data_IF_324323404064
#
_entry.id   IF_324323404064
#
_cell.length_a   1.000
_cell.length_b   1.000
_cell.length_c   1.000
_cell.angle_alpha   90.00
_cell.angle_beta   90.00
_cell.angle_gamma   90.00
#
_symmetry.space_group_name_H-M   'P 1'
#
loop_
_entity.id
_entity.type
_entity.pdbx_description
1 polymer ?
#
# COMPACT_ATOMS: atom_id res chain seq x y z
N UNK A 1 -0.35 4.06 28.42
CA UNK A 1 -1.52 3.34 27.89
C UNK A 1 -1.42 3.29 26.36
N UNK A 2 -1.73 2.12 25.78
CA UNK A 2 -1.69 1.91 24.32
C UNK A 2 -0.22 1.65 23.93
N UNK A 3 0.02 1.25 22.71
CA UNK A 3 1.41 0.98 22.26
C UNK A 3 2.33 2.11 22.67
N UNK A 4 3.62 1.83 22.77
CA UNK A 4 4.57 2.84 23.20
C UNK A 4 5.05 3.74 22.04
N UNK A 5 5.17 3.22 20.82
CA UNK A 5 5.64 4.04 19.67
C UNK A 5 4.83 5.33 19.52
N UNK A 6 3.62 5.19 18.98
CA UNK A 6 2.72 6.31 18.78
C UNK A 6 1.30 5.79 18.92
N UNK A 7 0.95 4.87 18.04
CA UNK A 7 -0.35 4.23 18.07
C UNK A 7 -0.43 3.18 16.97
N UNK A 8 -0.33 1.92 17.34
CA UNK A 8 -0.40 0.84 16.37
C UNK A 8 -1.85 0.58 15.94
N UNK A 9 -2.09 0.64 14.63
CA UNK A 9 -3.45 0.41 14.09
C UNK A 9 -3.50 -0.92 13.35
N UNK A 10 -4.53 -1.70 13.63
CA UNK A 10 -4.71 -2.97 12.95
C UNK A 10 -5.63 -2.78 11.74
N UNK A 11 -5.07 -2.35 10.60
CA UNK A 11 -5.89 -2.10 9.40
C UNK A 11 -5.82 -3.31 8.44
N UNK A 12 -6.96 -3.95 8.22
CA UNK A 12 -7.01 -5.11 7.32
C UNK A 12 -7.45 -4.67 5.94
N UNK A 13 -6.52 -4.68 5.00
CA UNK A 13 -6.84 -4.30 3.64
C UNK A 13 -7.83 -5.31 3.06
N UNK A 14 -9.12 -5.10 3.35
CA UNK A 14 -10.17 -6.00 2.90
C UNK A 14 -11.12 -5.29 1.91
N UNK A 15 -10.53 -4.70 0.87
CA UNK A 15 -11.30 -3.98 -0.15
C UNK A 15 -12.68 -4.61 -0.37
N UNK A 16 -12.75 -5.54 -1.30
CA UNK A 16 -14.01 -6.22 -1.59
C UNK A 16 -13.80 -7.32 -2.63
N UNK A 17 -13.24 -6.93 -3.78
CA UNK A 17 -12.97 -7.89 -4.85
C UNK A 17 -14.26 -8.22 -5.60
N UNK A 18 -14.57 -7.41 -6.61
CA UNK A 18 -15.77 -7.60 -7.41
C UNK A 18 -15.86 -6.54 -8.50
N UNK A 19 -14.77 -5.81 -8.70
CA UNK A 19 -14.75 -4.74 -9.67
C UNK A 19 -15.30 -5.23 -11.00
N UNK A 20 -15.85 -4.31 -11.78
CA UNK A 20 -16.38 -4.66 -13.09
C UNK A 20 -15.41 -5.62 -13.79
N UNK A 21 -14.12 -5.32 -13.79
CA UNK A 21 -13.09 -6.21 -14.39
C UNK A 21 -13.06 -7.53 -13.64
N UNK A 22 -12.94 -7.41 -12.32
CA UNK A 22 -12.88 -8.55 -11.43
C UNK A 22 -11.67 -8.45 -10.51
N UNK A 23 -11.58 -9.29 -9.50
CA UNK A 23 -10.43 -9.29 -8.54
C UNK A 23 -9.09 -9.38 -9.26
N UNK A 24 -9.17 -9.68 -10.54
CA UNK A 24 -8.00 -9.86 -11.42
C UNK A 24 -6.88 -8.85 -11.16
N UNK A 25 -7.15 -7.84 -10.31
CA UNK A 25 -6.17 -6.81 -9.93
C UNK A 25 -6.88 -5.58 -9.37
N UNK A 26 -8.20 -5.58 -9.41
CA UNK A 26 -8.96 -4.46 -8.87
C UNK A 26 -9.01 -4.51 -7.36
N UNK A 27 -9.10 -5.73 -6.84
CA UNK A 27 -9.16 -5.91 -5.40
C UNK A 27 -7.91 -5.34 -4.78
N UNK A 28 -6.79 -5.66 -5.40
CA UNK A 28 -5.50 -5.19 -4.93
C UNK A 28 -5.46 -3.67 -5.03
N UNK A 29 -5.99 -3.15 -6.14
CA UNK A 29 -6.05 -1.74 -6.36
C UNK A 29 -7.03 -1.12 -5.37
N UNK A 30 -8.13 -1.82 -5.12
CA UNK A 30 -9.13 -1.36 -4.18
C UNK A 30 -8.54 -1.36 -2.78
N UNK A 31 -7.78 -2.41 -2.47
CA UNK A 31 -7.13 -2.49 -1.17
C UNK A 31 -6.10 -1.39 -1.11
N UNK A 32 -5.51 -1.10 -2.26
CA UNK A 32 -4.53 -0.05 -2.35
C UNK A 32 -5.23 1.30 -2.19
N UNK A 33 -6.42 1.40 -2.80
CA UNK A 33 -7.22 2.62 -2.72
C UNK A 33 -7.65 2.87 -1.27
N UNK A 34 -8.08 1.81 -0.61
CA UNK A 34 -8.51 1.91 0.79
C UNK A 34 -7.32 2.29 1.67
N UNK A 35 -6.13 1.89 1.22
CA UNK A 35 -4.91 2.19 1.97
C UNK A 35 -4.61 3.68 1.94
N UNK A 36 -4.46 4.24 0.73
CA UNK A 36 -4.18 5.67 0.61
C UNK A 36 -5.18 6.45 1.44
N UNK A 37 -6.42 5.98 1.46
CA UNK A 37 -7.45 6.61 2.26
C UNK A 37 -7.23 6.31 3.75
N UNK A 38 -6.81 5.08 4.02
CA UNK A 38 -6.59 4.65 5.41
C UNK A 38 -5.34 5.29 6.00
N UNK A 39 -4.61 6.06 5.21
CA UNK A 39 -3.40 6.72 5.68
C UNK A 39 -3.50 8.22 5.47
N UNK A 40 -4.45 8.61 4.62
CA UNK A 40 -4.71 10.01 4.30
C UNK A 40 -5.88 10.51 5.13
N UNK A 41 -6.74 9.58 5.54
CA UNK A 41 -7.91 9.95 6.33
C UNK A 41 -7.58 10.04 7.81
N UNK A 42 -6.29 9.93 8.12
CA UNK A 42 -5.82 9.99 9.52
C UNK A 42 -4.83 11.13 9.72
N UNK A 43 -3.72 11.07 8.97
CA UNK A 43 -2.67 12.07 9.08
C UNK A 43 -2.10 12.07 10.47
N UNK A 44 -2.36 10.98 11.19
CA UNK A 44 -1.89 10.81 12.55
C UNK A 44 -0.72 9.80 12.55
N UNK A 45 0.52 10.25 12.55
CA UNK A 45 1.69 9.32 12.54
C UNK A 45 1.47 8.13 13.46
N UNK A 46 1.19 6.97 12.86
CA UNK A 46 0.92 5.76 13.65
C UNK A 46 1.51 4.49 13.01
N UNK A 47 1.76 3.47 13.84
CA UNK A 47 2.30 2.19 13.35
C UNK A 47 1.16 1.32 12.85
N UNK A 48 0.71 1.60 11.65
CA UNK A 48 -0.40 0.85 11.08
C UNK A 48 0.04 -0.50 10.57
N UNK A 49 -0.40 -1.53 11.27
CA UNK A 49 -0.09 -2.89 10.85
C UNK A 49 -1.04 -3.28 9.73
N UNK A 50 -0.79 -2.70 8.56
CA UNK A 50 -1.62 -2.96 7.40
C UNK A 50 -1.49 -4.40 6.93
N UNK A 51 -2.53 -5.20 7.16
CA UNK A 51 -2.50 -6.60 6.72
C UNK A 51 -3.03 -6.67 5.28
N UNK A 52 -2.13 -6.90 4.32
CA UNK A 52 -2.53 -6.97 2.90
C UNK A 52 -2.19 -8.33 2.30
N UNK A 53 -3.23 -9.09 1.97
CA UNK A 53 -3.05 -10.41 1.38
C UNK A 53 -3.12 -10.32 -0.14
N UNK A 54 -2.52 -9.28 -0.69
CA UNK A 54 -2.50 -9.06 -2.15
C UNK A 54 -1.17 -9.49 -2.75
N UNK A 55 -1.19 -9.82 -4.04
CA UNK A 55 0.01 -10.26 -4.75
C UNK A 55 0.68 -9.11 -5.47
N UNK A 56 0.15 -7.90 -5.28
CA UNK A 56 0.71 -6.71 -5.93
C UNK A 56 1.36 -5.82 -4.88
N UNK A 57 0.64 -5.58 -3.80
CA UNK A 57 1.16 -4.75 -2.73
C UNK A 57 2.39 -5.40 -2.10
N UNK A 58 2.24 -6.67 -1.74
CA UNK A 58 3.31 -7.41 -1.11
C UNK A 58 4.52 -7.42 -2.00
N UNK A 59 4.34 -7.91 -3.21
CA UNK A 59 5.41 -7.97 -4.18
C UNK A 59 6.23 -6.68 -4.17
N UNK A 60 5.54 -5.56 -4.30
CA UNK A 60 6.23 -4.26 -4.36
C UNK A 60 7.19 -4.08 -3.19
N UNK A 61 6.63 -4.01 -2.00
CA UNK A 61 7.42 -3.82 -0.79
C UNK A 61 8.40 -4.98 -0.56
N UNK A 62 7.93 -6.21 -0.74
CA UNK A 62 8.78 -7.38 -0.51
C UNK A 62 9.97 -7.42 -1.48
N UNK A 63 9.84 -6.76 -2.63
CA UNK A 63 10.92 -6.71 -3.59
C UNK A 63 11.94 -5.65 -3.17
N UNK A 64 11.56 -4.86 -2.17
CA UNK A 64 12.42 -3.81 -1.64
C UNK A 64 13.02 -2.93 -2.73
N UNK A 65 12.67 -3.16 -3.99
CA UNK A 65 13.21 -2.35 -5.08
C UNK A 65 12.39 -1.08 -5.25
N UNK A 66 11.51 -0.82 -4.28
CA UNK A 66 10.67 0.36 -4.31
C UNK A 66 11.60 1.59 -4.36
N UNK A 67 12.74 1.46 -3.72
CA UNK A 67 13.70 2.54 -3.76
C UNK A 67 14.14 2.69 -5.21
N UNK A 68 14.45 1.55 -5.82
CA UNK A 68 14.87 1.54 -7.21
C UNK A 68 13.79 2.19 -8.04
N UNK A 69 12.53 1.85 -7.76
CA UNK A 69 11.42 2.43 -8.49
C UNK A 69 11.66 3.93 -8.65
N UNK A 70 11.90 4.62 -7.54
CA UNK A 70 12.15 6.06 -7.60
C UNK A 70 13.30 6.38 -8.56
N UNK A 71 14.36 5.59 -8.48
CA UNK A 71 15.52 5.81 -9.34
C UNK A 71 15.26 5.23 -10.74
N UNK A 72 14.15 4.51 -10.87
CA UNK A 72 13.77 3.88 -12.13
C UNK A 72 12.78 4.74 -12.90
N UNK A 73 12.58 5.95 -12.45
CA UNK A 73 11.65 6.86 -13.12
C UNK A 73 10.25 6.26 -13.12
N UNK A 74 10.12 5.12 -12.43
CA UNK A 74 8.85 4.41 -12.27
C UNK A 74 8.40 3.71 -13.55
N UNK A 75 8.90 2.48 -13.68
CA UNK A 75 8.58 1.59 -14.79
C UNK A 75 8.45 0.18 -14.22
N UNK A 76 7.95 -0.77 -15.01
CA UNK A 76 7.84 -2.13 -14.53
C UNK A 76 9.12 -2.88 -14.80
N UNK A 77 9.24 -4.02 -14.18
CA UNK A 77 10.44 -4.83 -14.35
C UNK A 77 10.74 -5.05 -15.83
N UNK A 78 9.76 -4.77 -16.68
CA UNK A 78 9.95 -4.95 -18.12
C UNK A 78 10.51 -3.67 -18.75
N UNK A 79 9.95 -2.54 -18.34
CA UNK A 79 10.39 -1.24 -18.87
C UNK A 79 9.21 -0.38 -19.27
N UNK A 80 8.01 -0.87 -18.99
CA UNK A 80 6.79 -0.12 -19.32
C UNK A 80 6.29 0.60 -18.06
N UNK A 81 5.66 1.74 -18.18
CA UNK A 81 5.17 2.50 -17.00
C UNK A 81 4.50 1.60 -15.95
N UNK A 82 4.45 2.11 -14.73
CA UNK A 82 3.86 1.39 -13.60
C UNK A 82 2.36 1.71 -13.53
N UNK A 83 1.54 0.71 -13.27
CA UNK A 83 0.12 0.93 -13.17
C UNK A 83 -0.20 1.37 -11.74
N UNK A 84 -1.20 2.24 -11.59
CA UNK A 84 -1.60 2.76 -10.28
C UNK A 84 -0.57 3.74 -9.74
N UNK A 85 0.41 4.05 -10.58
CA UNK A 85 1.47 4.98 -10.20
C UNK A 85 0.92 6.20 -9.49
N UNK A 86 -0.33 6.50 -9.75
CA UNK A 86 -0.98 7.65 -9.15
C UNK A 86 -1.38 7.33 -7.71
N UNK A 87 -1.88 6.12 -7.50
CA UNK A 87 -2.28 5.71 -6.19
C UNK A 87 -1.06 5.54 -5.34
N UNK A 88 -0.05 4.93 -5.94
CA UNK A 88 1.21 4.68 -5.28
C UNK A 88 1.92 5.98 -4.93
N UNK A 89 2.23 6.78 -5.94
CA UNK A 89 2.92 8.06 -5.70
C UNK A 89 2.19 8.86 -4.64
N UNK A 90 0.87 8.64 -4.56
CA UNK A 90 0.05 9.34 -3.57
C UNK A 90 0.11 8.64 -2.24
N UNK A 91 0.06 7.32 -2.27
CA UNK A 91 0.16 6.53 -1.07
C UNK A 91 1.56 6.70 -0.48
N UNK A 92 2.55 6.82 -1.34
CA UNK A 92 3.93 7.00 -0.91
C UNK A 92 4.09 8.35 -0.21
N UNK A 93 3.48 9.38 -0.78
CA UNK A 93 3.54 10.71 -0.21
C UNK A 93 2.77 10.73 1.10
N UNK A 94 1.71 9.95 1.10
CA UNK A 94 0.84 9.84 2.27
C UNK A 94 1.42 8.86 3.29
N UNK A 95 2.40 8.05 2.87
CA UNK A 95 3.04 7.08 3.77
C UNK A 95 4.29 7.65 4.41
N UNK A 96 4.59 8.88 4.09
CA UNK A 96 5.77 9.53 4.64
C UNK A 96 5.57 9.84 6.13
N UNK A 97 4.48 10.47 6.49
CA UNK A 97 4.19 10.83 7.92
C UNK A 97 4.04 9.60 8.83
N UNK A 98 3.46 8.52 8.29
CA UNK A 98 3.23 7.31 9.06
C UNK A 98 4.40 6.33 8.97
N UNK A 99 4.40 5.39 9.92
CA UNK A 99 5.43 4.35 9.94
C UNK A 99 4.86 3.08 9.34
N UNK A 100 3.59 3.19 8.96
CA UNK A 100 2.82 2.11 8.32
C UNK A 100 3.65 0.85 8.09
N UNK A 101 3.32 -0.21 8.81
CA UNK A 101 4.03 -1.47 8.69
C UNK A 101 3.32 -2.36 7.67
N UNK A 102 4.07 -3.26 7.04
CA UNK A 102 3.49 -4.19 6.05
C UNK A 102 3.39 -5.58 6.66
N UNK A 103 2.20 -6.18 6.54
CA UNK A 103 1.96 -7.53 7.08
C UNK A 103 1.22 -8.39 6.06
N UNK A 104 1.96 -9.02 5.16
CA UNK A 104 1.33 -9.86 4.17
C UNK A 104 0.71 -11.08 4.83
N UNK A 105 -0.59 -11.01 5.08
CA UNK A 105 -1.33 -12.08 5.71
C UNK A 105 -1.95 -12.97 4.64
N UNK A 106 -1.13 -13.82 4.05
CA UNK A 106 -1.59 -14.73 3.00
C UNK A 106 -1.56 -16.17 3.53
#
# INVERSE_FOLDING_TARGET
MNPSPRKRVALFTDGAALGNPGPGTTNNRMELKAAIEGLKALKEPAEVDLYTDSHYLKKAFTEGWLEGWRKRGWRTAEGKPVKNRDLWEALLLAMAPHRVRFHFVKHHHHHH
#
